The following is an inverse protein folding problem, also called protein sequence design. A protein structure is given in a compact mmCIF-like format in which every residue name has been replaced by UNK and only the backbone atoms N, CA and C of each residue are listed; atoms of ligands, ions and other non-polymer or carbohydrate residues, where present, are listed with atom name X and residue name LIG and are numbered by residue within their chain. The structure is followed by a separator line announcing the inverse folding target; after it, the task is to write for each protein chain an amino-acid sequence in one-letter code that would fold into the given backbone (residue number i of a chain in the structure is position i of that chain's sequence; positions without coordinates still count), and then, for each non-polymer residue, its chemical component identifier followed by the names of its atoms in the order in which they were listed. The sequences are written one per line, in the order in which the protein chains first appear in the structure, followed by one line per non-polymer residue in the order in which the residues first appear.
data_IF_608481823453
#
_entry.id   IF_608481823453
#
_cell.length_a   1.000
_cell.length_b   1.000
_cell.length_c   1.000
_cell.angle_alpha   90.00
_cell.angle_beta   90.00
_cell.angle_gamma   90.00
#
_symmetry.space_group_name_H-M   'P 1'
#
loop_
_entity.id
_entity.type
_entity.pdbx_description
1 polymer ?
#
# COMPACT_ATOMS: atom_id res chain seq x y z
N UNK A 1 7.99 -3.07 -19.48
CA UNK A 1 7.25 -3.71 -18.25
C UNK A 1 7.55 -2.90 -17.54
N UNK A 2 6.31 -2.55 -16.17
CA UNK A 2 7.16 -1.99 -14.98
C UNK A 2 6.04 -3.20 -14.47
N UNK A 3 7.51 -3.24 -12.56
CA UNK A 3 6.78 -4.35 -11.71
C UNK A 3 6.19 -3.43 -10.31
N UNK A 4 5.56 -3.16 -9.49
CA UNK A 4 5.00 -2.66 -8.87
C UNK A 4 5.03 -3.85 -7.61
N UNK A 5 5.78 -3.55 -6.61
CA UNK A 5 6.00 -4.32 -5.28
C UNK A 5 5.43 -3.35 -4.18
N UNK A 6 4.59 -3.85 -3.98
CA UNK A 6 4.05 -3.39 -2.72
C UNK A 6 3.69 -4.04 -0.86
N UNK A 7 3.96 -3.54 -0.19
CA UNK A 7 4.17 -4.08 1.24
C UNK A 7 2.90 -2.74 2.32
N UNK A 8 2.57 -3.63 2.92
CA UNK A 8 2.19 -2.53 4.14
C UNK A 8 3.54 -2.30 5.18
N UNK A 9 3.26 -1.16 4.94
CA UNK A 9 4.81 -0.25 6.04
C UNK A 9 4.03 -0.24 7.63
N UNK A 10 2.61 0.67 7.62
CA UNK A 10 1.91 0.67 8.38
C UNK A 10 0.24 -0.09 8.61
N UNK A 11 0.32 -0.42 9.83
CA UNK A 11 -1.46 -0.57 9.66
C UNK A 11 -2.17 -0.23 11.45
N UNK A 12 -2.76 0.99 10.55
CA UNK A 12 -3.76 1.54 12.12
C UNK A 12 -4.92 0.88 12.57
N UNK A 13 -5.66 1.66 13.35
CA UNK A 13 -6.89 1.24 13.13
C UNK A 13 -7.98 1.46 12.14
N UNK A 14 -7.64 3.09 11.56
CA UNK A 14 -8.50 3.20 10.16
C UNK A 14 -7.95 3.77 9.75
N UNK A 15 -6.70 3.34 9.09
CA UNK A 15 -5.45 3.63 8.29
C UNK A 15 -4.60 2.54 7.80
N UNK A 16 -4.34 3.08 7.00
CA UNK A 16 -3.27 1.56 6.39
C UNK A 16 -1.89 2.32 5.30
N UNK A 17 -0.79 2.50 5.93
CA UNK A 17 0.59 3.29 4.64
C UNK A 17 0.76 2.11 4.02
N UNK A 18 0.55 1.76 2.59
CA UNK A 18 1.69 1.15 1.57
C UNK A 18 2.77 1.86 1.37
N UNK A 19 3.77 1.07 1.11
CA UNK A 19 4.96 1.24 0.75
C UNK A 19 5.45 0.85 -0.72
N UNK A 20 5.87 1.50 -1.68
CA UNK A 20 5.88 0.85 -3.01
C UNK A 20 7.41 0.93 -3.45
N UNK A 21 7.93 -0.36 -3.87
CA UNK A 21 9.13 -0.20 -5.27
C UNK A 21 8.50 -0.20 -6.79
N UNK A 22 8.92 0.24 -7.07
CA UNK A 22 8.77 0.45 -8.81
C UNK A 22 9.97 -0.13 -9.67
N UNK A 23 10.09 -1.02 -10.14
CA UNK A 23 11.20 -1.78 -10.95
C UNK A 23 11.19 -2.10 -12.67
N UNK A 24 12.08 -1.78 -13.25
CA UNK A 24 11.77 -2.21 -15.03
C UNK A 24 12.58 -3.44 -14.70
N UNK A 25 12.37 -4.50 -15.53
CA UNK A 25 13.11 -5.81 -16.16
C UNK A 25 13.94 -5.02 -17.02
N UNK A 26 14.93 -5.35 -17.57
CA UNK A 26 16.01 -4.92 -18.24
C UNK A 26 16.78 -6.08 -18.62
N UNK A 27 18.11 -5.77 -19.04
CA UNK A 27 18.82 -7.15 -19.91
C UNK A 27 19.71 -7.70 -18.65
N UNK A 28 20.29 -7.00 -17.58
CA UNK A 28 20.82 -6.79 -16.40
C UNK A 28 20.45 -7.68 -15.26
N UNK A 29 18.92 -7.38 -15.63
CA UNK A 29 17.69 -7.86 -13.85
C UNK A 29 17.05 -6.73 -13.62
N UNK A 30 16.43 -6.75 -12.33
CA UNK A 30 15.55 -5.49 -12.15
C UNK A 30 16.04 -4.09 -11.72
N UNK A 31 15.70 -3.47 -12.33
CA UNK A 31 16.22 -1.57 -12.87
C UNK A 31 15.09 -0.76 -11.26
N UNK A 32 15.69 -0.72 -10.45
CA UNK A 32 14.42 0.57 -9.43
C UNK A 32 14.86 1.63 -9.98
N UNK A 33 13.15 1.83 -10.48
CA UNK A 33 13.05 3.50 -10.86
C UNK A 33 12.06 4.65 -10.10
N UNK A 34 11.35 3.88 -9.26
CA UNK A 34 10.96 4.77 -8.33
C UNK A 34 10.66 4.54 -6.38
N UNK A 35 10.41 4.76 -5.75
CA UNK A 35 9.95 4.41 -4.29
C UNK A 35 9.16 5.42 -3.94
N UNK A 36 8.27 4.78 -3.41
CA UNK A 36 6.81 6.29 -2.70
C UNK A 36 6.12 5.22 -1.56
N UNK A 37 5.47 5.79 -1.23
CA UNK A 37 4.46 5.75 -0.20
C UNK A 37 2.54 6.40 -0.16
N UNK A 38 1.67 5.76 0.24
CA UNK A 38 0.37 5.81 0.11
C UNK A 38 -0.19 5.94 1.38
N UNK A 39 -0.82 6.85 2.39
CA UNK A 39 -1.77 6.87 3.33
C UNK A 39 -3.02 6.56 2.66
N UNK A 40 -3.75 5.51 3.40
CA UNK A 40 -5.41 5.40 3.01
C UNK A 40 -6.13 5.28 4.35
N UNK A 41 -6.99 6.15 4.22
CA UNK A 41 -8.22 6.55 5.25
C UNK A 41 -9.56 5.66 5.15
N UNK A 42 -10.03 4.74 5.88
CA UNK A 42 -11.39 4.30 5.85
C UNK A 42 -12.36 5.22 6.19
N UNK A 43 -12.95 5.62 5.96
CA UNK A 43 -14.37 6.63 5.77
C UNK A 43 -15.67 6.38 5.62
N UNK A 44 -16.12 6.55 6.81
CA UNK A 44 -18.03 6.42 6.32
C UNK A 44 -18.48 7.76 5.28
N UNK A 45 -19.79 7.53 4.93
CA UNK A 45 -20.66 8.40 4.03
C UNK A 45 -20.03 10.26 4.31
N UNK A 46 -20.11 10.18 5.79
CA UNK A 46 -19.77 11.91 5.87
C UNK A 46 -18.47 12.21 5.76
N UNK A 47 -17.44 11.24 5.34
CA UNK A 47 -16.29 11.20 5.64
C UNK A 47 -15.33 11.55 6.85
N UNK A 48 -15.94 10.80 7.92
CA UNK A 48 -15.29 10.36 9.05
C UNK A 48 -14.90 8.99 9.29
N UNK A 49 -13.43 8.92 9.71
CA UNK A 49 -12.72 7.60 10.00
C UNK A 49 -13.40 6.90 10.61
N UNK A 50 -13.65 5.34 10.06
CA UNK A 50 -14.00 4.40 10.89
C UNK A 50 -12.64 3.31 10.99
N UNK A 51 -13.60 2.39 11.81
CA UNK A 51 -12.33 1.05 11.44
C UNK A 51 -12.20 0.31 10.42
N UNK A 52 -10.87 0.38 10.00
CA UNK A 52 -11.01 -0.93 9.11
C UNK A 52 -11.85 -2.06 9.24
N UNK A 53 -12.32 -2.95 8.05
CA UNK A 53 -12.70 -3.54 8.26
C UNK A 53 -12.20 -5.48 8.92
N UNK A 54 -13.04 -5.86 9.80
CA UNK A 54 -11.86 -6.74 9.96
C UNK A 54 -11.64 -7.85 8.71
N UNK A 55 -12.45 -8.54 7.41
CA UNK A 55 -11.73 -8.78 6.39
C UNK A 55 -10.90 -8.32 5.31
N UNK A 56 -10.45 -6.64 5.73
CA UNK A 56 -9.09 -6.35 5.11
C UNK A 56 -8.18 -6.63 6.24
N UNK A 57 -8.40 -6.16 7.34
CA UNK A 57 -7.27 -6.02 7.87
C UNK A 57 -7.06 -7.56 8.27
N UNK A 58 -7.51 -8.38 8.43
CA UNK A 58 -6.85 -10.01 8.10
C UNK A 58 -6.12 -10.34 6.99
N UNK A 59 -6.93 -9.68 5.81
CA UNK A 59 -6.03 -9.76 4.17
C UNK A 59 -4.37 -9.01 4.36
N UNK A 60 -4.48 -8.18 5.46
CA UNK A 60 -3.36 -6.97 5.19
C UNK A 60 -2.28 -7.68 6.60
N UNK A 61 -2.97 -8.43 7.67
CA UNK A 61 -2.03 -8.94 8.41
C UNK A 61 -0.84 -10.01 8.29
#
# INVERSE_FOLDING_TARGET
LLTVHARVERLGNSSVVFAFEIVRADENGETLIATGSTAQVFVDKENKPVSIPAWIREALS
#
